data_IF_504727526759
#
_entry.id   IF_504727526759
#
_cell.length_a   1.000
_cell.length_b   1.000
_cell.length_c   1.000
_cell.angle_alpha   90.00
_cell.angle_beta   90.00
_cell.angle_gamma   90.00
#
_symmetry.space_group_name_H-M   'P 1'
#
loop_
_entity.id
_entity.type
_entity.pdbx_description
1 polymer ?
#
# COMPACT_ATOMS: atom_id res chain seq x y z
N UNK A 1 7.69 17.64 -16.54
CA UNK A 1 7.01 16.99 -17.85
C UNK A 1 6.82 15.83 -17.96
N UNK A 2 7.14 14.92 -17.24
CA UNK A 2 7.20 13.28 -17.34
C UNK A 2 5.86 12.76 -16.30
N UNK A 3 5.78 13.40 -15.36
CA UNK A 3 4.88 13.38 -14.31
C UNK A 3 3.42 13.27 -15.02
N UNK A 4 3.36 15.07 -16.04
CA UNK A 4 2.44 15.13 -16.55
C UNK A 4 1.53 14.46 -17.65
N UNK A 5 2.99 13.84 -18.33
CA UNK A 5 2.61 12.75 -19.54
C UNK A 5 2.27 11.53 -19.03
N UNK A 6 2.79 11.08 -18.07
CA UNK A 6 2.25 10.08 -17.30
C UNK A 6 1.33 9.83 -17.08
N UNK A 7 0.46 10.74 -16.41
CA UNK A 7 -0.65 10.65 -15.78
C UNK A 7 -1.84 10.99 -17.16
N UNK A 8 -1.46 11.82 -17.36
CA UNK A 8 -2.42 11.90 -18.85
C UNK A 8 -2.66 10.41 -19.62
N UNK A 9 -1.45 10.05 -20.24
CA UNK A 9 -2.02 8.78 -20.78
C UNK A 9 -2.67 7.63 -19.78
N UNK A 10 -2.26 7.74 -18.29
CA UNK A 10 -2.51 6.84 -17.62
C UNK A 10 -4.20 6.80 -17.31
N UNK A 11 -4.92 8.35 -17.32
CA UNK A 11 -6.13 8.87 -17.13
C UNK A 11 -7.08 8.69 -18.86
N UNK A 12 -6.16 8.90 -19.66
CA UNK A 12 -6.77 8.18 -21.38
C UNK A 12 -7.23 6.81 -21.61
N UNK A 13 -6.87 5.78 -20.73
CA UNK A 13 -6.36 4.60 -20.40
C UNK A 13 -7.42 4.05 -19.25
N UNK A 14 -7.96 4.75 -18.32
CA UNK A 14 -8.51 3.78 -17.25
C UNK A 14 -7.51 3.47 -16.73
N UNK A 15 -6.21 3.72 -16.39
CA UNK A 15 -5.37 3.15 -15.78
C UNK A 15 -4.39 3.71 -14.92
N UNK A 16 -4.96 2.84 -13.03
CA UNK A 16 -4.00 3.62 -12.03
C UNK A 16 -2.94 3.39 -12.20
N UNK A 17 -1.72 4.24 -11.47
CA UNK A 17 -0.32 4.28 -11.38
C UNK A 17 0.03 4.44 -10.61
N UNK A 18 0.40 3.24 -9.54
CA UNK A 18 1.17 2.78 -8.42
C UNK A 18 2.91 3.49 -8.53
N UNK A 19 2.75 4.53 -7.39
CA UNK A 19 4.47 4.95 -7.33
C UNK A 19 4.73 6.20 -8.47
N UNK A 20 5.55 6.52 -8.74
CA UNK A 20 6.95 5.77 -9.39
C UNK A 20 7.58 5.43 -8.56
N UNK A 21 9.06 5.17 -8.49
CA UNK A 21 9.85 4.90 -7.71
C UNK A 21 8.79 4.36 -6.09
N UNK A 22 8.67 2.74 -6.74
CA UNK A 22 8.21 1.82 -5.35
C UNK A 22 8.70 0.45 -5.86
N UNK A 23 8.60 -0.73 -4.70
CA UNK A 23 8.80 -1.67 -4.79
C UNK A 23 7.59 -2.58 -5.87
N UNK A 24 6.48 -2.23 -5.61
CA UNK A 24 4.93 -2.37 -6.26
C UNK A 24 4.52 -3.05 -4.99
N UNK A 25 3.73 -4.23 -5.00
CA UNK A 25 2.70 -4.77 -4.05
C UNK A 25 2.33 -6.22 -4.54
N UNK A 26 1.97 -7.06 -3.38
CA UNK A 26 1.91 -8.48 -2.98
C UNK A 26 0.47 -8.48 -2.09
N UNK A 27 -0.25 -9.41 -2.91
CA UNK A 27 -1.67 -9.82 -2.58
C UNK A 27 -1.68 -11.36 -2.07
N UNK A 28 -1.02 -11.91 -1.23
CA UNK A 28 -1.12 -13.30 -0.96
C UNK A 28 -2.21 -14.14 -1.19
N UNK A 29 -3.04 -13.93 -0.75
CA UNK A 29 -4.60 -14.29 -0.70
C UNK A 29 -5.13 -15.12 -2.32
N UNK A 30 -4.70 -14.12 -2.93
CA UNK A 30 -5.18 -14.51 -4.88
C UNK A 30 -3.71 -14.61 -5.55
N UNK A 31 -2.55 -15.29 -4.92
CA UNK A 31 -1.18 -15.45 -5.96
C UNK A 31 -0.56 -14.42 -6.54
N UNK A 32 -1.13 -12.99 -6.23
CA UNK A 32 -0.46 -11.60 -6.72
C UNK A 32 0.58 -11.40 -6.26
N UNK A 33 1.77 -11.32 -7.13
CA UNK A 33 3.21 -10.61 -6.40
C UNK A 33 3.62 -9.59 -7.86
N UNK A 34 3.19 -8.28 -8.14
CA UNK A 34 3.60 -7.64 -9.08
C UNK A 34 4.69 -6.35 -8.06
N UNK A 35 5.52 -7.22 -7.59
CA UNK A 35 6.89 -6.52 -6.89
C UNK A 35 8.08 -6.84 -7.87
N UNK A 36 9.24 -5.69 -7.21
CA UNK A 36 10.63 -6.30 -7.34
C UNK A 36 11.16 -6.92 -5.84
N UNK A 37 10.28 -7.36 -4.83
CA UNK A 37 10.89 -7.85 -3.70
C UNK A 37 11.40 -8.78 -3.81
N UNK A 38 12.54 -9.50 -2.90
CA UNK A 38 13.22 -10.86 -2.82
C UNK A 38 12.38 -11.91 -2.38
N UNK A 39 11.05 -11.80 -1.93
CA UNK A 39 10.42 -12.67 -1.28
C UNK A 39 9.46 -12.36 -1.49
N UNK A 40 8.56 -13.71 -1.18
CA UNK A 40 6.65 -13.89 -1.22
C UNK A 40 6.77 -13.20 -0.10
N UNK A 41 5.13 -12.76 0.07
CA UNK A 41 4.49 -12.47 1.43
C UNK A 41 3.75 -13.67 1.82
N UNK A 42 3.63 -14.26 3.07
CA UNK A 42 2.92 -14.99 3.59
C UNK A 42 1.39 -14.76 3.67
N UNK A 43 -0.04 -15.46 3.36
CA UNK A 43 -1.22 -15.27 3.50
C UNK A 43 -1.30 -14.56 4.84
N UNK A 44 -2.27 -13.73 5.19
CA UNK A 44 -2.57 -13.24 6.24
C UNK A 44 -4.13 -12.03 6.95
N UNK A 45 -3.74 -11.18 7.49
CA UNK A 45 -4.84 -10.61 7.72
C UNK A 45 -4.49 -8.73 8.12
N UNK A 46 -3.29 -8.80 7.91
CA UNK A 46 -2.36 -7.21 8.47
C UNK A 46 -2.24 -6.60 6.74
N UNK A 47 -2.62 -5.34 6.29
CA UNK A 47 -2.47 -4.84 5.33
C UNK A 47 -1.19 -4.18 5.86
N UNK A 48 0.43 -3.75 5.37
CA UNK A 48 1.19 -3.46 5.08
C UNK A 48 1.35 -1.67 3.82
N UNK A 49 1.43 -0.78 4.27
CA UNK A 49 1.61 0.26 3.01
C UNK A 49 3.01 0.85 3.97
N UNK A 50 4.23 0.96 2.63
CA UNK A 50 5.00 1.67 3.21
C UNK A 50 5.57 2.90 2.09
N UNK A 51 5.68 4.04 2.52
CA UNK A 51 6.72 4.90 1.74
C UNK A 51 8.17 4.59 1.53
N UNK A 52 8.59 4.13 2.03
CA UNK A 52 9.83 3.22 2.17
C UNK A 52 10.20 2.05 1.28
N UNK A 53 11.16 1.81 0.72
CA UNK A 53 11.62 0.68 -0.13
C UNK A 53 11.96 -0.13 0.82
N UNK A 54 13.01 0.57 1.25
CA UNK A 54 14.15 0.06 2.82
C UNK A 54 13.56 -1.04 3.56
N UNK A 55 12.54 0.18 4.25
CA UNK A 55 11.39 -0.84 5.31
C UNK A 55 10.40 -1.71 4.42
N UNK A 56 10.04 -1.67 3.08
CA UNK A 56 9.28 -2.49 2.81
C UNK A 56 10.27 -3.92 3.07
N UNK A 57 10.84 -4.00 2.17
CA UNK A 57 11.61 -5.33 2.64
C UNK A 57 12.46 -5.92 3.49
N UNK A 58 12.84 -4.82 4.44
CA UNK A 58 12.91 -5.10 5.94
C UNK A 58 12.07 -6.18 6.91
N UNK A 59 10.84 -5.19 6.58
CA UNK A 59 9.77 -5.84 7.62
C UNK A 59 9.17 -7.09 6.76
N UNK A 60 9.32 -7.29 5.05
CA UNK A 60 9.03 -8.28 4.33
C UNK A 60 9.78 -9.50 5.18
N UNK A 61 11.21 -9.73 5.13
CA UNK A 61 12.04 -10.42 5.32
C UNK A 61 12.01 -10.85 6.77
N UNK A 62 11.42 -9.50 7.97
CA UNK A 62 11.76 -9.96 9.05
C UNK A 62 10.09 -11.11 9.50
N UNK A 63 9.15 -10.36 8.82
CA UNK A 63 8.10 -11.23 9.12
C UNK A 63 7.82 -12.46 8.39
N UNK A 64 8.14 -12.78 7.51
CA UNK A 64 8.77 -14.07 6.39
C UNK A 64 9.21 -14.82 7.93
N UNK A 65 10.11 -14.77 8.42
CA UNK A 65 11.18 -15.37 9.41
C UNK A 65 10.34 -15.63 10.86
N UNK A 66 9.55 -15.07 10.69
CA UNK A 66 8.74 -15.16 12.40
C UNK A 66 7.07 -16.12 11.33
N UNK A 67 7.37 -15.83 10.42
CA UNK A 67 5.71 -16.89 9.87
C UNK A 67 4.41 -15.63 10.32
N UNK A 68 4.42 -14.74 9.91
CA UNK A 68 3.92 -13.24 9.64
C UNK A 68 3.40 -13.21 8.69
N UNK A 69 1.92 -13.61 8.40
CA UNK A 69 1.44 -13.23 7.03
C UNK A 69 0.67 -11.68 6.80
N UNK A 70 0.48 -11.49 5.48
CA UNK A 70 -0.11 -9.99 5.22
C UNK A 70 -1.03 -10.25 4.06
N UNK A 71 -2.40 -9.52 4.56
CA UNK A 71 -3.50 -9.18 3.40
C UNK A 71 -2.96 -8.47 1.95
N UNK A 72 -2.53 -7.20 2.32
CA UNK A 72 -1.75 -6.80 1.62
C UNK A 72 -0.80 -6.28 1.68
N UNK A 73 0.58 -6.08 0.94
CA UNK A 73 1.66 -5.44 1.34
C UNK A 73 2.33 -4.40 -0.22
N UNK A 74 2.44 -3.24 0.56
CA UNK A 74 2.22 -2.43 -0.88
C UNK A 74 3.24 -1.07 -0.45
N UNK A 75 4.00 -1.15 -1.50
CA UNK A 75 5.29 0.01 -1.71
C UNK A 75 4.57 1.10 -1.94
N UNK A 76 4.23 2.56 -1.42
CA UNK A 76 3.64 3.46 -2.50
C UNK A 76 4.44 4.51 -3.59
N UNK A 77 5.66 4.38 -3.16
CA UNK A 77 6.97 5.21 -3.75
C UNK A 77 6.30 6.95 -3.70
N UNK A 78 6.43 7.15 -4.84
CA UNK A 78 6.21 8.95 -5.24
C UNK A 78 5.08 9.26 -5.23
N UNK A 79 3.75 8.25 -5.37
CA UNK A 79 2.51 8.33 -5.62
C UNK A 79 2.04 9.49 -6.21
N UNK A 80 2.37 9.55 -7.77
CA UNK A 80 1.69 10.38 -8.53
C UNK A 80 0.34 9.87 -9.11
N UNK A 81 -0.38 8.98 -8.48
CA UNK A 81 -1.98 8.79 -8.74
C UNK A 81 -2.18 8.04 -7.79
N UNK A 82 -1.98 7.17 -7.25
CA UNK A 82 -2.50 6.47 -6.01
C UNK A 82 -1.86 6.49 -4.74
N UNK A 83 -2.40 7.06 -3.61
CA UNK A 83 -2.37 7.66 -2.62
C UNK A 83 -2.38 6.71 -1.43
N UNK A 84 -2.16 7.16 -0.42
CA UNK A 84 -2.51 6.63 1.01
C UNK A 84 -3.90 6.23 1.03
N UNK A 85 -4.93 7.29 0.90
CA UNK A 85 -5.75 7.81 1.14
C UNK A 85 -6.99 6.90 0.04
N UNK A 86 -6.35 6.61 -1.04
CA UNK A 86 -6.95 5.76 -2.11
C UNK A 86 -7.08 4.20 -1.58
N UNK A 87 -5.83 3.66 -1.39
CA UNK A 87 -5.70 2.63 -0.67
C UNK A 87 -6.25 2.37 0.83
N UNK A 88 -6.66 3.09 1.36
CA UNK A 88 -7.36 3.05 3.25
C UNK A 88 -8.45 2.98 2.54
N UNK A 89 -9.18 3.34 1.87
CA UNK A 89 -10.72 4.27 1.38
C UNK A 89 -10.81 1.84 0.26
N UNK A 90 -9.95 1.85 0.10
CA UNK A 90 -9.66 0.57 -0.85
C UNK A 90 -9.76 -1.06 0.25
N UNK A 91 -9.34 -1.09 1.60
CA UNK A 91 -9.16 -1.49 2.58
C UNK A 91 -9.93 -1.56 3.30
N UNK A 92 -10.81 -0.09 3.19
CA UNK A 92 -12.04 -0.21 4.49
C UNK A 92 -13.11 -0.95 3.67
N UNK A 93 -12.83 -1.62 2.44
CA UNK A 93 -13.83 -2.71 2.42
C UNK A 93 -13.46 -3.89 2.06
N UNK A 94 -12.07 -4.18 2.03
CA UNK A 94 -11.83 -5.44 1.98
C UNK A 94 -11.57 -6.43 3.04
N UNK A 95 -12.59 -7.32 3.03
CA UNK A 95 -12.94 -8.24 4.06
C UNK A 95 -11.36 -9.52 4.75
N UNK A 96 -11.13 -8.85 3.69
CA UNK A 96 -9.40 -10.03 3.88
C UNK A 96 -8.53 -9.32 4.94
N UNK A 97 -8.86 -8.14 4.70
CA UNK A 97 -7.85 -7.24 6.08
C UNK A 97 -8.55 -6.68 7.30
N UNK A 98 -7.92 -7.01 7.92
CA UNK A 98 -8.53 -6.71 9.19
C UNK A 98 -7.65 -5.83 10.39
N UNK A 99 -6.27 -5.50 9.60
CA UNK A 99 -5.71 -4.68 10.47
C UNK A 99 -4.81 -4.00 9.16
N UNK A 100 -4.67 -2.73 10.00
CA UNK A 100 -3.43 -1.88 8.52
C UNK A 100 -2.07 -0.94 9.26
N UNK A 101 -1.04 -1.71 8.67
CA UNK A 101 0.22 -0.77 9.61
C UNK A 101 0.81 0.10 8.09
N UNK A 102 0.75 1.72 8.91
CA UNK A 102 1.33 2.52 7.56
C UNK A 102 2.77 2.65 7.92
N UNK A 103 3.53 3.31 7.09
CA UNK A 103 4.95 3.93 7.38
C UNK A 103 4.35 5.05 6.55
N UNK A 104 4.89 5.99 6.96
CA UNK A 104 4.43 7.96 6.45
C UNK A 104 5.86 8.57 6.48
N UNK A 105 6.50 9.14 5.11
CA UNK A 105 7.31 9.84 5.87
C UNK A 105 6.87 11.28 5.13
N UNK A 106 5.71 11.36 4.10
CA UNK A 106 4.93 12.63 4.32
C UNK A 106 3.66 12.28 3.42
N UNK A 107 2.39 13.07 3.54
CA UNK A 107 0.84 13.11 3.75
C UNK A 107 1.22 14.09 2.19
N UNK A 108 0.51 13.86 1.09
CA UNK A 108 0.05 14.85 0.03
C UNK A 108 -1.48 15.65 0.22
N UNK A 109 -2.48 14.99 1.04
CA UNK A 109 -3.67 16.09 1.51
C UNK A 109 -4.14 15.43 2.18
N UNK A 110 -3.52 16.23 3.46
CA UNK A 110 -3.41 16.03 5.02
C UNK A 110 -5.64 15.49 5.39
N UNK A 111 -6.38 16.34 4.44
CA UNK A 111 -7.73 16.35 4.43
C UNK A 111 -8.30 15.02 3.60
N UNK A 112 -7.74 14.40 2.96
CA UNK A 112 -8.06 13.28 2.20
C UNK A 112 -7.76 12.17 3.18
N UNK A 113 -6.61 11.96 3.20
CA UNK A 113 -5.92 11.25 4.14
C UNK A 113 -6.67 10.92 5.72
N UNK A 114 -7.05 12.00 6.25
CA UNK A 114 -7.59 12.21 7.72
C UNK A 114 -9.08 11.31 7.70
N UNK A 115 -9.65 12.05 6.08
CA UNK A 115 -10.95 11.09 6.15
C UNK A 115 -11.36 9.57 5.96
N UNK A 116 -10.38 9.20 5.13
CA UNK A 116 -9.88 7.90 4.34
C UNK A 116 -9.63 7.48 6.16
N UNK A 117 -8.64 7.78 6.84
CA UNK A 117 -8.01 6.98 7.87
C UNK A 117 -9.39 6.58 8.96
N UNK A 118 -10.04 8.00 9.26
CA UNK A 118 -11.08 8.35 10.11
C UNK A 118 -12.54 6.89 10.01
N UNK A 119 -12.30 6.83 8.22
CA UNK A 119 -13.62 5.79 8.10
C UNK A 119 -13.17 4.16 8.34
N UNK A 120 -11.50 4.15 8.18
CA UNK A 120 -10.88 2.71 8.27
C UNK A 120 -11.25 2.70 9.91
N UNK A 121 -10.43 3.37 11.04
CA UNK A 121 -9.95 3.54 12.01
C UNK A 121 -11.44 3.04 12.98
N UNK A 122 -12.74 3.31 12.41
CA UNK A 122 -14.08 3.01 12.93
C UNK A 122 -13.90 1.38 12.99
N UNK A 123 -13.72 0.70 11.94
CA UNK A 123 -14.35 -0.81 11.82
C UNK A 123 -12.25 -1.61 11.86
N UNK A 124 -11.62 -0.99 11.68
CA UNK A 124 -10.26 -1.68 11.62
C UNK A 124 -9.51 -0.67 12.31
N UNK A 125 -7.98 -1.76 13.73
CA UNK A 125 -7.37 -0.82 14.20
C UNK A 125 -5.99 -0.45 12.50
N UNK A 126 -5.97 1.06 12.63
CA UNK A 126 -4.05 1.57 12.20
C UNK A 126 -3.66 1.87 12.66
N UNK A 127 -2.44 1.46 12.89
CA UNK A 127 -1.23 1.62 13.30
C UNK A 127 -0.27 2.62 12.33
N UNK A 128 0.22 3.50 12.89
CA UNK A 128 0.76 4.54 11.82
C UNK A 128 2.45 4.73 12.42
N UNK A 129 3.36 4.74 12.03
CA UNK A 129 4.56 4.43 12.02
C UNK A 129 5.66 5.88 11.19
#
# INVERSE_FOLDING_TARGET
>A
VQKAALLQAARRWGVRVLGPNCLGFITPSVGVNASLAPREALPGKVAFLSQSDSLFTSVLDWATSKGIGFSHFIALGDRYDVHFHDVLDYLNSDVNTRAVLLYIETIDSARRFMSAARALARNKPVLVI
#
